data_IF_050191097668
#
_entry.id   IF_050191097668
#
_cell.length_a   1.000
_cell.length_b   1.000
_cell.length_c   1.000
_cell.angle_alpha   90.00
_cell.angle_beta   90.00
_cell.angle_gamma   90.00
#
_symmetry.space_group_name_H-M   'P 1'
#
loop_
_entity.id
_entity.type
_entity.pdbx_description
1 polymer ?
#
# COMPACT_ATOMS: atom_id res chain seq x y z
N UNK A 1 -54.94 -28.31 -12.16
CA UNK A 1 -54.71 -27.06 -11.87
C UNK A 1 -53.62 -27.16 -11.01
N UNK A 2 -52.13 -26.80 -11.64
CA UNK A 2 -50.76 -27.11 -11.31
C UNK A 2 -50.51 -25.62 -10.27
N UNK A 3 -49.73 -26.28 -9.33
CA UNK A 3 -48.69 -24.90 -8.30
C UNK A 3 -47.89 -26.01 -8.20
N UNK A 4 -46.65 -25.75 -8.97
CA UNK A 4 -45.23 -26.31 -8.66
C UNK A 4 -44.35 -25.56 -8.03
N UNK A 5 -43.84 -26.21 -6.73
CA UNK A 5 -43.06 -26.02 -5.59
C UNK A 5 -41.81 -25.32 -6.33
N UNK A 6 -41.28 -24.19 -5.99
CA UNK A 6 -40.23 -23.41 -6.44
C UNK A 6 -39.17 -23.86 -5.11
N UNK A 7 -38.37 -24.86 -5.23
CA UNK A 7 -37.30 -24.81 -4.44
C UNK A 7 -36.22 -24.45 -4.96
N UNK A 8 -35.27 -23.11 -4.27
CA UNK A 8 -34.17 -22.43 -4.38
C UNK A 8 -33.22 -23.34 -3.53
N UNK A 9 -32.24 -23.29 -4.25
CA UNK A 9 -31.13 -23.80 -3.38
C UNK A 9 -30.66 -22.94 -2.72
N UNK A 10 -30.35 -23.38 -1.34
CA UNK A 10 -29.22 -22.28 -0.35
C UNK A 10 -28.08 -22.82 -0.43
N UNK A 11 -27.43 -22.61 -0.93
CA UNK A 11 -25.72 -21.98 -0.84
C UNK A 11 -25.75 -21.15 0.03
N UNK A 12 -25.02 -22.15 1.72
CA UNK A 12 -24.89 -21.24 2.40
C UNK A 12 -23.53 -21.23 2.66
N UNK A 13 -22.65 -20.43 2.18
CA UNK A 13 -21.00 -19.70 2.75
C UNK A 13 -21.06 -19.57 3.49
N UNK A 14 -20.50 -20.89 4.29
CA UNK A 14 -19.97 -20.44 6.13
C UNK A 14 -18.32 -20.00 5.78
N UNK A 15 -18.11 -19.02 6.41
CA UNK A 15 -16.77 -18.34 6.70
C UNK A 15 -16.12 -18.85 8.01
N UNK A 16 -15.64 -20.16 7.65
CA UNK A 16 -15.28 -21.06 9.00
C UNK A 16 -13.49 -20.36 9.40
N UNK A 17 -13.40 -19.70 10.30
CA UNK A 17 -12.26 -19.25 11.04
C UNK A 17 -12.11 -20.25 12.17
N UNK A 18 -11.32 -21.45 11.79
CA UNK A 18 -10.82 -21.91 13.00
C UNK A 18 -9.44 -21.44 13.66
N UNK A 19 -9.75 -20.81 14.90
CA UNK A 19 -8.58 -21.07 16.01
C UNK A 19 -8.11 -21.57 16.41
N UNK A 20 -6.24 -22.45 15.92
CA UNK A 20 -6.16 -23.67 16.90
C UNK A 20 -5.16 -22.79 18.59
N UNK A 21 -5.97 -23.13 19.28
CA UNK A 21 -5.55 -22.72 21.18
C UNK A 21 -5.40 -21.40 21.35
N UNK A 22 -4.83 -20.80 22.61
CA UNK A 22 -5.13 -19.73 22.80
C UNK A 22 -3.92 -19.13 23.69
N UNK A 23 -2.78 -18.52 23.19
CA UNK A 23 -1.84 -17.54 23.58
C UNK A 23 -1.87 -16.80 22.34
N UNK A 24 -2.14 -15.00 22.69
CA UNK A 24 -1.72 -14.16 21.75
C UNK A 24 -2.33 -13.76 20.77
N UNK A 25 -3.13 -12.56 20.64
CA UNK A 25 -3.57 -12.05 19.31
C UNK A 25 -2.37 -11.59 18.57
N UNK A 26 -1.56 -12.18 17.98
CA UNK A 26 -0.78 -11.42 16.76
C UNK A 26 -1.04 -11.91 15.41
N UNK A 27 -1.82 -10.85 15.19
CA UNK A 27 -2.25 -11.15 14.16
C UNK A 27 -1.23 -11.01 12.74
N UNK A 28 -0.13 -11.62 12.86
CA UNK A 28 0.83 -11.36 11.72
C UNK A 28 0.60 -11.64 10.37
N UNK A 29 1.25 -11.70 9.30
CA UNK A 29 0.65 -11.56 8.11
C UNK A 29 0.92 -13.45 7.88
N UNK A 30 0.54 -14.28 9.17
CA UNK A 30 0.43 -15.82 8.71
C UNK A 30 -0.98 -16.37 8.19
N UNK A 31 -0.43 -16.57 7.23
CA UNK A 31 -1.29 -18.20 6.60
C UNK A 31 -2.38 -18.31 7.02
N UNK A 32 -3.61 -17.04 6.02
CA UNK A 32 -4.81 -17.43 6.36
C UNK A 32 -5.51 -18.45 4.75
N UNK A 33 -5.14 -19.71 6.00
CA UNK A 33 -5.52 -20.85 4.73
C UNK A 33 -7.23 -20.18 4.34
N UNK A 34 -7.53 -20.11 3.22
CA UNK A 34 -9.11 -19.83 3.04
C UNK A 34 -9.62 -21.26 1.95
N UNK A 35 -10.04 -21.87 2.80
CA UNK A 35 -10.81 -23.25 2.22
C UNK A 35 -12.10 -23.22 1.56
N UNK A 36 -12.13 -22.57 0.45
CA UNK A 36 -13.22 -22.99 -0.60
C UNK A 36 -13.86 -24.15 -0.18
N UNK A 37 -15.01 -24.52 0.44
CA UNK A 37 -15.43 -25.54 0.92
C UNK A 37 -16.56 -25.74 -1.00
N UNK A 38 -15.11 -25.93 -2.17
CA UNK A 38 -15.47 -26.71 -3.48
C UNK A 38 -14.63 -27.56 -3.35
N UNK A 39 -15.64 -29.22 -3.29
CA UNK A 39 -14.66 -30.28 -3.41
C UNK A 39 -13.24 -30.57 -3.72
N UNK A 40 -12.44 -31.25 -2.90
CA UNK A 40 -11.09 -31.99 -2.73
C UNK A 40 -11.19 -33.06 -4.40
N UNK A 41 -10.16 -31.92 -5.12
CA UNK A 41 -9.72 -32.92 -6.23
C UNK A 41 -8.50 -32.68 -5.87
N UNK A 42 -7.43 -33.21 -6.04
CA UNK A 42 -5.75 -33.45 -5.94
C UNK A 42 -4.96 -32.55 -7.09
N UNK A 43 -6.32 -32.21 -8.26
CA UNK A 43 -6.18 -31.60 -9.68
C UNK A 43 -6.17 -30.47 -9.88
N UNK A 44 -6.34 -29.72 -8.20
CA UNK A 44 -6.93 -27.94 -8.58
C UNK A 44 -5.89 -27.13 -7.28
N UNK A 45 -5.10 -28.05 -6.66
CA UNK A 45 -3.98 -27.49 -5.80
C UNK A 45 -2.89 -26.79 -6.78
N UNK A 46 -2.90 -25.23 -6.81
CA UNK A 46 -2.16 -24.43 -7.53
C UNK A 46 -1.05 -23.92 -6.81
N UNK A 47 0.20 -24.91 -6.37
CA UNK A 47 1.71 -24.93 -5.62
C UNK A 47 1.81 -23.12 -5.80
N UNK A 48 2.50 -22.91 -4.69
CA UNK A 48 2.90 -21.78 -3.96
C UNK A 48 3.47 -21.78 -2.99
N UNK A 49 5.11 -21.56 -2.83
CA UNK A 49 5.72 -21.93 -2.01
C UNK A 49 5.70 -21.11 -0.86
N UNK A 50 4.92 -19.66 -1.04
CA UNK A 50 4.84 -18.76 -0.14
C UNK A 50 3.12 -17.94 -0.59
N UNK A 51 2.40 -18.13 0.19
CA UNK A 51 1.04 -17.67 0.27
C UNK A 51 0.69 -16.93 1.51
N UNK A 52 0.67 -15.96 1.47
CA UNK A 52 0.73 -14.43 2.38
C UNK A 52 -1.04 -14.16 1.92
N UNK A 53 -1.59 -13.56 2.89
CA UNK A 53 -3.45 -12.92 2.45
C UNK A 53 -2.99 -11.49 3.95
N UNK A 54 -3.72 -10.29 3.14
CA UNK A 54 -3.65 -9.69 3.96
C UNK A 54 -5.14 -9.21 3.67
N UNK A 55 -5.69 -8.06 4.64
CA UNK A 55 -7.19 -7.73 4.71
C UNK A 55 -6.99 -6.23 4.93
N UNK A 56 -7.43 -5.31 4.24
CA UNK A 56 -7.19 -3.99 3.95
C UNK A 56 -8.49 -3.06 4.88
N UNK A 57 -8.27 -2.42 6.13
CA UNK A 57 -8.98 -1.77 6.85
C UNK A 57 -8.65 -0.11 6.68
N UNK A 58 -9.83 0.68 7.44
CA UNK A 58 -9.53 2.15 7.30
C UNK A 58 -10.28 2.55 8.53
N UNK A 59 -9.32 3.77 8.84
CA UNK A 59 -9.68 4.68 10.65
C UNK A 59 -10.07 5.88 10.29
N UNK A 60 -10.84 6.26 10.91
CA UNK A 60 -10.61 7.76 11.64
C UNK A 60 -10.08 7.76 13.31
N UNK A 61 -8.81 8.41 13.55
CA UNK A 61 -8.66 8.61 14.85
C UNK A 61 -8.63 10.10 14.69
N UNK A 62 -8.89 10.75 15.76
CA UNK A 62 -8.67 12.27 16.33
C UNK A 62 -7.43 12.06 16.77
N UNK A 63 -6.69 12.88 17.02
CA UNK A 63 -4.92 12.77 17.19
C UNK A 63 -5.15 12.99 18.56
N UNK A 64 -4.51 11.96 19.55
CA UNK A 64 -4.42 11.96 21.10
C UNK A 64 -5.61 11.27 21.57
N UNK A 65 -6.40 10.59 20.83
CA UNK A 65 -7.32 9.21 21.07
C UNK A 65 -6.94 7.84 21.30
N UNK A 66 -7.57 7.18 21.88
CA UNK A 66 -6.98 5.32 21.80
C UNK A 66 -8.35 4.77 21.22
N UNK A 67 -9.52 5.42 20.84
CA UNK A 67 -10.52 4.60 20.15
C UNK A 67 -10.95 5.27 18.80
N UNK A 68 -10.73 4.40 17.67
CA UNK A 68 -11.07 4.95 16.41
C UNK A 68 -12.13 5.07 16.31
N UNK A 69 -12.99 6.35 15.35
CA UNK A 69 -14.38 6.20 14.68
C UNK A 69 -14.18 4.99 13.68
N UNK A 70 -15.08 3.84 14.69
CA UNK A 70 -15.27 2.82 12.66
C UNK A 70 -16.27 2.88 12.26
N UNK A 71 -16.94 4.01 12.79
CA UNK A 71 -18.47 3.99 11.95
C UNK A 71 -18.30 5.29 10.85
N UNK A 72 -16.98 5.72 10.68
CA UNK A 72 -16.81 6.92 9.83
C UNK A 72 -16.94 6.04 8.29
N UNK A 73 -17.10 6.54 7.51
CA UNK A 73 -17.65 6.44 6.37
C UNK A 73 -17.02 7.07 4.84
N UNK A 74 -16.38 8.50 5.30
CA UNK A 74 -16.08 9.30 4.12
C UNK A 74 -14.72 9.99 4.04
N UNK A 75 -14.12 10.20 5.69
CA UNK A 75 -13.22 10.95 6.26
C UNK A 75 -12.15 9.74 7.12
N UNK A 76 -11.72 9.29 6.44
CA UNK A 76 -10.53 8.31 6.94
C UNK A 76 -9.19 8.65 6.99
N UNK A 77 -8.64 8.44 7.58
CA UNK A 77 -7.14 9.19 7.58
C UNK A 77 -6.10 7.97 7.78
N UNK A 78 -6.40 6.82 8.29
CA UNK A 78 -5.59 5.60 8.89
C UNK A 78 -5.83 4.56 8.06
N UNK A 79 -4.86 4.01 7.25
CA UNK A 79 -5.28 2.63 6.35
C UNK A 79 -4.01 1.86 6.74
N UNK A 80 -4.74 0.56 7.12
CA UNK A 80 -3.99 -0.64 7.61
C UNK A 80 -4.48 -1.94 6.69
N UNK A 81 -3.49 -2.46 7.17
CA UNK A 81 -3.37 -4.14 6.83
C UNK A 81 -3.59 -4.76 8.00
N UNK A 82 -4.43 -6.01 7.48
CA UNK A 82 -4.88 -6.73 9.24
C UNK A 82 -4.77 -5.52 10.48
N UNK A 83 -5.17 -4.42 10.60
CA UNK A 83 -5.24 -3.78 11.59
C UNK A 83 -3.84 -3.08 12.33
N UNK A 84 -2.95 -3.26 11.53
CA UNK A 84 -1.92 -2.62 11.84
C UNK A 84 -1.17 -1.95 10.44
N UNK A 85 -0.23 -0.96 10.54
CA UNK A 85 0.33 0.45 9.83
C UNK A 85 1.50 0.00 10.00
N UNK A 86 2.46 0.49 8.77
CA UNK A 86 3.89 0.46 9.14
C UNK A 86 4.03 1.63 10.06
N UNK A 87 5.43 1.21 10.73
CA UNK A 87 6.06 -0.13 10.37
C UNK A 87 5.69 -1.35 11.07
N UNK A 88 4.49 -1.01 11.91
CA UNK A 88 3.88 -2.03 12.41
C UNK A 88 3.88 -3.61 11.73
N UNK A 89 3.59 -3.54 10.35
CA UNK A 89 3.02 -4.70 9.06
C UNK A 89 4.14 -5.40 9.25
N UNK A 90 4.36 -6.60 9.49
CA UNK A 90 5.41 -7.87 8.66
C UNK A 90 5.50 -8.01 7.52
N UNK A 91 6.87 -8.08 7.28
CA UNK A 91 7.74 -8.34 6.18
C UNK A 91 7.00 -9.78 5.35
N UNK A 92 6.81 -9.69 4.20
CA UNK A 92 6.67 -10.56 3.13
C UNK A 92 7.92 -11.64 2.56
N UNK A 93 8.50 -12.61 3.66
CA UNK A 93 9.50 -13.25 3.20
C UNK A 93 9.42 -14.73 1.80
N UNK A 94 10.58 -14.22 1.25
CA UNK A 94 11.08 -15.14 0.47
C UNK A 94 12.20 -15.62 -0.08
N UNK A 95 12.62 -16.75 -0.45
CA UNK A 95 13.47 -17.47 -0.86
C UNK A 95 13.44 -17.08 -2.57
N UNK A 96 14.62 -17.22 -3.19
CA UNK A 96 14.60 -16.66 -4.45
C UNK A 96 14.24 -18.05 -5.13
N UNK A 97 13.51 -18.32 -6.69
CA UNK A 97 13.07 -19.04 -6.78
C UNK A 97 11.68 -20.01 -6.43
N UNK A 98 11.42 -18.72 -5.25
CA UNK A 98 9.82 -19.30 -4.53
C UNK A 98 8.98 -19.11 -5.08
N UNK A 99 7.64 -19.75 -5.28
CA UNK A 99 6.56 -18.97 -5.90
C UNK A 99 5.47 -18.20 -4.76
N UNK A 100 5.53 -16.81 -5.51
CA UNK A 100 4.66 -15.87 -4.07
C UNK A 100 3.03 -15.95 -4.74
N UNK A 101 2.49 -16.29 -3.74
CA UNK A 101 1.05 -15.79 -3.74
C UNK A 101 0.75 -14.48 -2.87
N UNK A 102 0.16 -13.54 -3.07
CA UNK A 102 -0.37 -12.46 -2.34
C UNK A 102 -1.96 -12.21 -2.08
N UNK A 103 -3.07 -12.53 -1.57
CA UNK A 103 -4.14 -12.42 -1.38
C UNK A 103 -4.38 -11.23 -0.44
N UNK A 104 -5.47 -10.14 -1.39
CA UNK A 104 -5.79 -9.65 -0.73
C UNK A 104 -7.17 -8.90 -0.75
N UNK A 105 -7.82 -8.93 -0.14
CA UNK A 105 -9.13 -8.19 0.71
C UNK A 105 -9.29 -6.75 0.81
N UNK A 106 -10.47 -6.41 0.09
CA UNK A 106 -10.50 -4.82 0.42
C UNK A 106 -11.92 -4.33 1.05
N UNK A 107 -11.89 -3.95 2.62
CA UNK A 107 -12.76 -4.09 3.49
C UNK A 107 -13.06 -2.78 3.51
N UNK A 108 -12.29 -1.80 3.19
CA UNK A 108 -12.39 -0.18 3.55
C UNK A 108 -13.95 0.30 2.08
N UNK A 109 -14.01 1.87 2.03
CA UNK A 109 -15.07 2.42 1.52
C UNK A 109 -13.95 2.58 0.17
N UNK A 110 -12.94 2.68 -0.06
CA UNK A 110 -12.12 3.21 -0.92
C UNK A 110 -11.53 2.00 -2.18
N UNK A 111 -11.26 1.93 -3.65
CA UNK A 111 -10.55 1.46 -3.85
C UNK A 111 -8.70 1.27 -3.49
N UNK A 112 -7.97 0.26 -3.45
CA UNK A 112 -6.84 0.20 -3.43
C UNK A 112 -5.65 -0.12 -4.26
N UNK A 113 -5.44 0.65 -5.07
CA UNK A 113 -3.57 0.23 -6.17
C UNK A 113 -3.41 -0.53 -5.45
N UNK A 114 -2.45 -1.80 -4.93
CA UNK A 114 -1.43 -2.62 -4.65
C UNK A 114 -0.59 -2.29 -5.59
N UNK A 115 0.72 -2.00 -5.51
CA UNK A 115 1.97 -1.98 -6.38
C UNK A 115 2.92 -3.03 -5.28
N UNK A 116 3.53 -3.17 -5.98
CA UNK A 116 4.77 -4.04 -5.65
C UNK A 116 6.06 -3.62 -6.89
N UNK A 117 7.44 -3.17 -6.50
CA UNK A 117 8.34 -2.98 -7.00
C UNK A 117 9.36 -4.40 -7.16
N UNK A 118 9.63 -4.13 -8.32
CA UNK A 118 11.19 -4.59 -8.71
C UNK A 118 10.24 -5.86 -9.26
N UNK A 119 9.03 -6.26 -9.45
CA UNK A 119 8.38 -7.64 -10.11
C UNK A 119 7.49 -7.36 -10.76
N UNK A 120 6.94 -7.63 -11.87
CA UNK A 120 5.55 -7.80 -12.42
C UNK A 120 5.06 -9.19 -11.48
N UNK A 121 3.58 -9.11 -11.50
CA UNK A 121 3.02 -10.31 -11.28
C UNK A 121 1.46 -10.45 -12.00
N UNK A 122 1.10 -12.05 -12.15
CA UNK A 122 -0.04 -11.73 -12.63
C UNK A 122 -1.34 -12.09 -11.76
N UNK A 123 -1.97 -11.49 -12.15
CA UNK A 123 -3.41 -11.34 -11.37
C UNK A 123 -3.93 -13.13 -11.91
N UNK A 124 -4.06 -13.87 -10.50
CA UNK A 124 -4.27 -15.11 -10.63
C UNK A 124 -6.00 -15.51 -10.10
N UNK A 125 -6.43 -14.59 -9.28
CA UNK A 125 -7.54 -14.93 -8.64
C UNK A 125 -8.24 -13.58 -8.26
N UNK A 126 -9.81 -13.39 -8.37
CA UNK A 126 -10.69 -12.45 -8.16
C UNK A 126 -11.73 -13.30 -6.59
N UNK A 127 -13.07 -12.72 -5.78
CA UNK A 127 -13.57 -12.44 -5.76
C UNK A 127 -14.74 -14.02 -5.76
N UNK A 128 -14.66 -13.90 -7.37
CA UNK A 128 -15.30 -14.94 -8.05
C UNK A 128 -14.38 -16.60 -7.91
N UNK A 129 -12.79 -16.65 -7.62
CA UNK A 129 -12.32 -17.71 -7.70
C UNK A 129 -11.23 -18.18 -8.42
N UNK A 130 -10.46 -18.92 -9.03
CA UNK A 130 -9.43 -19.01 -10.11
C UNK A 130 -9.46 -18.48 -11.23
N UNK A 131 -9.06 -17.37 -11.85
CA UNK A 131 -9.02 -17.46 -12.84
C UNK A 131 -8.42 -17.93 -14.09
N UNK A 132 -8.68 -18.90 -15.17
CA UNK A 132 -8.09 -19.66 -15.70
C UNK A 132 -6.83 -19.07 -16.50
N UNK A 133 -5.84 -19.71 -16.60
CA UNK A 133 -4.42 -19.09 -16.92
C UNK A 133 -4.16 -18.99 -18.26
N UNK A 134 -5.30 -19.22 -19.55
CA UNK A 134 -5.30 -18.38 -20.39
C UNK A 134 -5.99 -16.80 -20.42
N UNK A 135 -6.64 -16.70 -19.02
CA UNK A 135 -7.01 -15.46 -18.70
C UNK A 135 -6.82 -14.52 -17.92
N UNK A 136 -5.14 -15.08 -17.31
CA UNK A 136 -4.47 -14.09 -15.88
C UNK A 136 -3.62 -13.30 -17.42
N UNK A 137 -3.82 -11.64 -16.44
CA UNK A 137 -2.84 -10.96 -17.23
C UNK A 137 -1.72 -10.62 -16.64
N UNK A 138 -0.09 -9.65 -16.79
CA UNK A 138 1.00 -9.21 -15.99
C UNK A 138 0.10 -8.20 -15.33
N UNK A 139 0.76 -6.84 -14.47
CA UNK A 139 0.76 -6.07 -13.63
C UNK A 139 1.61 -5.70 -12.81
N UNK A 140 2.08 -4.66 -12.69
CA UNK A 140 2.99 -4.38 -11.39
C UNK A 140 2.73 -3.64 -10.37
N UNK A 141 0.49 -3.54 -10.67
CA UNK A 141 -0.17 -2.67 -9.52
C UNK A 141 -1.57 -3.65 -9.95
N UNK A 142 -1.74 -3.87 -8.92
CA UNK A 142 -3.47 -4.18 -9.16
C UNK A 142 -4.74 -3.55 -8.43
N UNK A 143 -5.73 -3.01 -8.89
CA UNK A 143 -6.82 -2.35 -8.37
C UNK A 143 -7.73 -2.90 -7.53
N UNK A 144 -8.00 -3.28 -6.17
CA UNK A 144 -8.58 -4.12 -5.44
C UNK A 144 -9.91 -3.23 -4.97
N UNK A 145 -10.62 -3.31 -5.81
CA UNK A 145 -11.97 -2.31 -5.67
C UNK A 145 -12.77 -2.86 -3.96
N UNK A 146 -13.59 -1.84 -3.61
CA UNK A 146 -14.37 -2.41 -2.24
C UNK A 146 -15.46 -3.70 -2.47
N UNK A 147 -14.83 -4.17 -1.11
CA UNK A 147 -15.53 -5.61 -1.18
C UNK A 147 -15.37 -6.37 -2.11
N UNK A 148 -14.04 -6.72 -2.83
CA UNK A 148 -14.00 -7.13 -4.04
C UNK A 148 -12.61 -7.95 -3.42
N UNK A 149 -12.10 -9.34 -3.63
CA UNK A 149 -10.68 -9.93 -3.32
C UNK A 149 -9.81 -10.05 -4.37
N UNK A 150 -8.47 -10.36 -4.66
CA UNK A 150 -7.61 -10.37 -5.69
C UNK A 150 -6.47 -11.02 -5.25
N UNK A 151 -6.35 -12.12 -5.71
CA UNK A 151 -5.19 -13.11 -5.88
C UNK A 151 -4.06 -12.65 -7.01
N UNK A 152 -2.62 -12.32 -6.54
CA UNK A 152 -1.71 -12.19 -7.19
C UNK A 152 -0.39 -13.70 -7.20
N UNK A 153 0.23 -13.52 -7.86
CA UNK A 153 1.27 -14.61 -7.84
C UNK A 153 2.45 -13.89 -8.76
N UNK A 154 3.64 -14.23 -8.00
CA UNK A 154 5.01 -13.75 -9.14
C UNK A 154 6.15 -14.71 -8.65
N UNK A 155 6.94 -14.84 -9.41
CA UNK A 155 8.22 -15.59 -9.14
C UNK A 155 9.37 -14.37 -8.29
N UNK A 156 10.06 -15.24 -7.07
CA UNK A 156 10.51 -14.48 -6.43
C UNK A 156 12.44 -14.52 -7.49
N UNK A 157 12.18 -13.78 -8.21
CA UNK A 157 13.40 -13.78 -8.93
C UNK A 157 15.16 -12.67 -8.23
N UNK A 158 14.53 -11.88 -7.90
CA UNK A 158 15.40 -10.70 -7.78
C UNK A 158 15.68 -10.97 -6.22
N UNK A 159 16.79 -10.77 -5.82
CA UNK A 159 17.32 -10.63 -3.74
C UNK A 159 17.02 -9.25 -3.79
N UNK A 160 16.63 -9.02 -2.89
CA UNK A 160 16.26 -7.04 -2.50
C UNK A 160 15.52 -7.22 -1.42
N UNK A 161 15.52 -6.10 -1.08
CA UNK A 161 14.34 -5.26 0.07
C UNK A 161 12.96 -4.81 -1.12
N UNK A 162 12.27 -5.24 -1.30
CA UNK A 162 10.85 -4.67 -2.77
C UNK A 162 9.88 -4.07 -1.91
N UNK A 163 9.71 -2.65 -1.92
CA UNK A 163 8.74 -2.46 -1.26
C UNK A 163 6.77 -3.06 -2.07
N UNK A 164 6.10 -3.18 -1.14
CA UNK A 164 4.82 -3.40 -1.67
C UNK A 164 4.00 -2.24 -0.78
N UNK A 165 2.86 -1.02 -1.86
CA UNK A 165 1.79 -0.83 -0.81
C UNK A 165 1.00 -0.31 -1.82
N UNK A 166 -0.14 0.24 -1.48
CA UNK A 166 -0.71 1.07 -1.91
C UNK A 166 -0.64 2.52 -2.34
N UNK A 167 -0.60 2.56 -4.12
CA UNK A 167 -0.16 3.59 -4.91
C UNK A 167 -0.97 4.91 -4.65
N UNK A 168 -1.50 4.99 -3.39
CA UNK A 168 -2.30 6.38 -3.08
C UNK A 168 -1.83 6.94 -2.27
N UNK A 169 -0.70 8.22 -2.70
CA UNK A 169 0.48 8.77 -1.43
C UNK A 169 -1.05 8.67 -0.28
N UNK A 170 -1.91 9.41 -0.07
CA UNK A 170 -2.39 9.19 1.42
C UNK A 170 -2.70 8.05 2.12
N UNK A 171 -2.36 6.55 1.41
CA UNK A 171 -2.93 5.71 1.93
C UNK A 171 -1.24 5.19 2.13
N UNK A 172 -0.32 5.74 1.80
CA UNK A 172 1.13 5.35 2.32
C UNK A 172 1.65 6.24 3.74
N UNK A 173 0.97 7.03 4.05
CA UNK A 173 1.58 7.86 5.09
C UNK A 173 0.43 7.55 6.37
N UNK A 174 0.78 7.71 7.47
CA UNK A 174 -0.15 7.84 8.46
C UNK A 174 -1.07 8.77 8.96
N UNK A 175 -1.55 9.34 9.79
CA UNK A 175 -2.66 10.58 10.04
C UNK A 175 -2.12 11.59 9.68
N UNK A 176 -3.49 11.27 8.22
CA UNK A 176 -2.79 12.94 7.12
C UNK A 176 -4.41 13.74 7.56
N UNK A 177 -4.60 15.03 7.68
CA UNK A 177 -4.90 16.22 7.82
C UNK A 177 -5.88 16.27 7.09
N UNK A 178 -7.06 15.91 6.16
CA UNK A 178 -7.72 16.86 5.25
C UNK A 178 -8.14 18.56 5.27
N UNK A 179 -8.19 19.13 6.58
CA UNK A 179 -8.47 20.71 7.03
C UNK A 179 -7.38 21.12 6.34
N UNK A 180 -6.43 20.56 5.98
CA UNK A 180 -5.02 21.86 5.33
C UNK A 180 -5.44 22.56 4.16
N UNK A 181 -5.30 23.64 3.92
CA UNK A 181 -5.74 24.49 2.69
C UNK A 181 -4.13 23.95 2.25
N UNK A 182 -4.78 24.26 0.42
CA UNK A 182 -3.37 23.75 -0.48
C UNK A 182 -2.91 25.12 -0.46
N UNK A 183 -1.33 25.31 -0.34
CA UNK A 183 -0.41 26.39 -0.38
C UNK A 183 0.30 26.29 -1.83
N UNK A 184 -0.01 25.26 -2.49
CA UNK A 184 0.78 25.61 -3.56
C UNK A 184 0.65 27.21 -4.55
N UNK A 185 1.86 27.62 -5.05
CA UNK A 185 1.88 28.74 -5.21
C UNK A 185 1.87 30.45 -4.80
N UNK A 186 1.49 29.94 -3.50
CA UNK A 186 2.32 30.81 -2.19
C UNK A 186 3.49 30.73 -2.40
N UNK A 187 4.59 31.52 -2.96
CA UNK A 187 5.97 32.17 -2.95
C UNK A 187 5.97 31.50 -1.23
N UNK A 188 7.47 31.11 -1.00
CA UNK A 188 7.74 31.03 0.57
C UNK A 188 8.26 32.23 0.55
N UNK A 189 7.20 33.31 1.26
CA UNK A 189 6.92 34.34 1.96
C UNK A 189 7.32 34.33 3.44
N UNK A 190 8.52 34.73 3.86
CA UNK A 190 8.82 34.74 5.39
C UNK A 190 8.01 35.69 6.04
N UNK A 191 7.31 36.36 5.49
CA UNK A 191 6.58 36.87 6.26
C UNK A 191 5.40 36.17 6.45
N UNK A 192 4.46 35.74 5.38
CA UNK A 192 3.11 34.84 5.44
C UNK A 192 3.98 33.54 6.68
N UNK A 193 5.04 32.87 6.66
CA UNK A 193 5.05 31.85 7.40
C UNK A 193 5.22 32.45 8.40
N UNK A 194 5.70 33.65 8.93
CA UNK A 194 5.49 34.14 10.62
C UNK A 194 4.61 34.70 10.60
N UNK A 195 3.75 35.52 10.33
CA UNK A 195 2.02 35.69 10.20
C UNK A 195 1.40 34.38 10.77
N UNK A 196 1.56 33.65 9.80
CA UNK A 196 0.87 31.94 10.66
C UNK A 196 1.36 31.67 11.39
N UNK A 197 2.92 31.65 11.63
CA UNK A 197 3.34 31.06 13.58
C UNK A 197 2.84 31.83 14.41
N UNK A 198 2.52 33.29 14.22
CA UNK A 198 1.83 34.15 15.34
C UNK A 198 0.33 33.85 15.91
N UNK A 199 -0.28 32.94 14.93
CA UNK A 199 -1.84 32.29 14.74
C UNK A 199 -1.56 30.64 15.40
N UNK A 200 -0.72 29.89 15.17
CA UNK A 200 0.01 28.59 14.98
C UNK A 200 1.15 28.51 15.04
N UNK A 201 1.84 28.31 16.72
CA UNK A 201 2.82 28.30 16.71
C UNK A 201 3.89 27.28 16.58
N UNK A 202 3.66 26.30 16.02
CA UNK A 202 4.49 24.95 15.20
C UNK A 202 4.19 25.23 14.23
N UNK A 203 3.49 26.00 13.44
CA UNK A 203 3.15 25.62 11.67
C UNK A 203 5.05 26.05 11.25
N UNK A 204 5.28 24.70 10.06
CA UNK A 204 6.28 25.13 9.33
C UNK A 204 5.53 24.73 7.62
N UNK A 205 6.41 25.86 7.03
CA UNK A 205 6.45 25.46 5.28
C UNK A 205 6.59 24.37 4.72
N UNK A 206 5.83 23.36 4.08
CA UNK A 206 6.16 22.25 3.97
C UNK A 206 6.42 22.84 2.15
N UNK A 207 7.88 22.00 1.76
CA UNK A 207 8.25 21.66 0.38
C UNK A 207 8.42 23.06 -0.15
N UNK A 208 9.77 23.70 -0.10
CA UNK A 208 10.63 24.61 -1.16
C UNK A 208 11.54 23.04 -1.60
N UNK A 209 12.07 22.43 -1.32
CA UNK A 209 13.26 21.19 -1.54
C UNK A 209 12.65 20.00 -0.92
N UNK A 210 11.51 19.76 -1.22
CA UNK A 210 11.31 18.17 -0.88
C UNK A 210 10.71 17.74 0.29
N UNK A 211 10.22 16.31 0.17
CA UNK A 211 9.95 15.65 2.04
C UNK A 211 10.89 15.04 2.63
N UNK A 212 12.00 15.70 1.78
CA UNK A 212 13.27 15.04 2.64
C UNK A 212 13.61 15.66 3.95
N UNK A 213 13.39 16.92 3.68
CA UNK A 213 13.53 18.30 5.11
C UNK A 213 12.57 17.66 6.35
N UNK A 214 11.62 17.34 5.70
CA UNK A 214 10.72 17.19 6.76
C UNK A 214 10.84 15.51 7.42
N UNK A 215 11.50 14.52 7.08
CA UNK A 215 11.96 13.73 7.98
C UNK A 215 13.31 13.92 9.07
N UNK A 216 14.40 15.07 8.96
CA UNK A 216 14.65 15.29 10.05
C UNK A 216 14.36 16.57 11.16
N UNK A 217 13.09 16.57 11.36
CA UNK A 217 12.25 17.46 12.01
C UNK A 217 11.76 16.62 12.64
N UNK A 218 11.64 16.15 13.68
CA UNK A 218 10.90 15.58 14.72
C UNK A 218 10.06 16.61 15.68
N UNK A 219 8.99 16.55 15.04
CA UNK A 219 7.82 17.66 15.65
C UNK A 219 7.25 16.77 16.94
N UNK A 220 7.49 17.77 18.46
CA UNK A 220 6.54 16.62 19.72
C UNK A 220 4.98 16.87 19.10
N UNK A 221 4.48 15.24 18.98
CA UNK A 221 3.19 15.24 18.78
C UNK A 221 2.60 14.72 19.75
N UNK A 222 0.63 14.52 19.75
CA UNK A 222 0.26 14.67 20.71
C UNK A 222 -0.05 13.40 21.21
N UNK A 223 0.38 12.76 22.78
CA UNK A 223 0.26 11.08 22.76
C UNK A 223 -0.39 10.59 22.38
N UNK A 224 -0.04 9.01 21.45
CA UNK A 224 -0.96 8.42 21.02
C UNK A 224 -1.38 8.72 20.23
N UNK A 225 -0.30 9.59 18.91
CA UNK A 225 -0.79 10.09 17.59
C UNK A 225 0.53 9.31 16.94
N UNK A 226 0.05 8.83 15.51
CA UNK A 226 1.10 7.95 14.85
C UNK A 226 1.78 9.09 14.25
N UNK A 227 3.13 9.50 14.09
CA UNK A 227 3.93 10.43 13.15
C UNK A 227 3.58 9.78 11.62
N UNK A 228 3.18 10.50 10.82
CA UNK A 228 2.51 10.42 9.53
C UNK A 228 3.68 9.60 8.45
N UNK A 229 4.72 10.16 8.55
CA UNK A 229 5.80 9.45 7.92
C UNK A 229 6.76 8.40 8.78
N UNK A 230 6.87 7.09 8.83
CA UNK A 230 8.02 6.25 9.91
C UNK A 230 8.47 5.36 9.46
N UNK A 231 9.57 4.53 10.16
CA UNK A 231 10.32 3.86 9.29
C UNK A 231 11.56 3.88 9.34
N UNK A 232 12.79 3.06 9.19
CA UNK A 232 13.91 2.98 9.02
C UNK A 232 14.26 2.47 7.49
N UNK A 233 14.67 2.25 6.49
CA UNK A 233 15.23 1.77 5.08
C UNK A 233 16.38 1.84 5.69
N UNK A 234 17.55 0.93 4.50
CA UNK A 234 18.92 0.87 3.95
C UNK A 234 19.85 2.22 3.94
N UNK A 235 19.11 3.05 3.67
CA UNK A 235 19.64 4.38 3.34
C UNK A 235 18.88 5.71 3.63
N UNK A 236 18.54 5.03 4.67
CA UNK A 236 17.58 6.30 5.63
C UNK A 236 16.01 6.24 5.99
N UNK A 237 15.68 7.05 6.44
CA UNK A 237 14.28 7.23 6.66
C UNK A 237 13.47 6.60 5.37
N UNK A 238 12.23 5.59 5.59
CA UNK A 238 11.88 5.26 4.32
C UNK A 238 10.61 6.29 4.12
N UNK A 239 10.31 7.72 4.85
CA UNK A 239 9.11 8.46 4.37
C UNK A 239 8.08 7.76 4.43
N UNK A 240 7.45 6.39 4.79
CA UNK A 240 6.38 6.14 4.71
C UNK A 240 5.91 5.62 6.35
N UNK A 241 4.35 5.30 6.26
CA UNK A 241 3.03 4.72 6.78
C UNK A 241 2.35 3.81 6.34
N UNK A 242 0.88 3.72 6.98
CA UNK A 242 -0.02 3.60 6.50
C UNK A 242 0.24 2.12 5.96
N UNK A 243 -0.50 1.84 4.84
CA UNK A 243 0.16 0.71 3.86
C UNK A 243 0.84 0.22 3.05
N UNK A 244 2.28 0.16 3.77
CA UNK A 244 3.09 -0.17 3.26
C UNK A 244 3.89 -1.38 4.31
N UNK A 245 4.32 -2.31 3.07
CA UNK A 245 5.17 -3.00 3.49
C UNK A 245 6.59 -3.63 2.73
N UNK A 246 7.33 -4.63 3.04
CA UNK A 246 8.43 -5.13 2.30
C UNK A 246 8.21 -6.84 1.61
N UNK A 247 8.66 -6.94 0.71
CA UNK A 247 8.90 -8.32 0.33
C UNK A 247 9.93 -8.82 0.50
N UNK A 248 10.72 -9.13 1.45
CA UNK A 248 12.05 -9.84 1.59
C UNK A 248 12.46 -10.62 0.78
N UNK A 249 13.76 -10.43 -0.13
CA UNK A 249 13.69 -11.92 -1.10
C UNK A 249 15.40 -12.05 -0.69
N UNK A 250 15.79 -13.59 -0.39
CA UNK A 250 17.05 -13.88 -0.13
C UNK A 250 17.41 -14.81 -0.73
N UNK A 251 18.99 -15.74 -1.29
CA UNK A 251 18.84 -16.77 -1.95
C UNK A 251 18.96 -17.67 -0.05
N UNK A 252 19.32 -17.60 0.73
CA UNK A 252 19.50 -18.28 1.45
C UNK A 252 18.16 -18.78 2.70
N UNK A 253 17.54 -18.77 2.78
CA UNK A 253 16.48 -19.14 3.48
C UNK A 253 15.55 -20.54 3.42
N UNK A 254 15.57 -20.96 4.89
CA UNK A 254 14.71 -22.28 4.80
C UNK A 254 13.29 -22.68 3.85
N UNK A 255 13.03 -23.28 3.60
CA UNK A 255 11.66 -23.56 2.88
C UNK A 255 10.62 -23.01 3.51
N UNK A 256 10.46 -23.39 5.01
CA UNK A 256 9.64 -22.82 6.54
C UNK A 256 9.85 -21.59 6.80
N UNK A 257 10.81 -20.93 6.52
CA UNK A 257 11.23 -19.51 7.20
C UNK A 257 10.91 -18.41 7.07
N UNK A 258 9.64 -17.81 7.62
CA UNK A 258 9.21 -16.81 7.78
C UNK A 258 9.80 -15.46 8.31
N UNK A 259 10.79 -15.77 9.37
CA UNK A 259 10.90 -14.83 10.05
C UNK A 259 11.20 -13.68 9.24
N UNK A 260 11.76 -12.09 9.47
CA UNK A 260 12.09 -11.32 8.88
C UNK A 260 13.71 -11.29 9.04
N UNK A 261 14.68 -11.72 7.84
CA UNK A 261 15.53 -11.45 7.27
C UNK A 261 16.63 -10.38 7.77
N UNK A 262 16.34 -9.32 8.24
CA UNK A 262 17.07 -8.48 8.46
C UNK A 262 17.08 -7.32 7.43
N UNK A 263 18.16 -6.72 7.21
CA UNK A 263 17.84 -5.72 5.49
C UNK A 263 18.51 -6.62 5.17
N UNK A 264 18.48 -6.23 3.59
CA UNK A 264 19.58 -6.38 2.60
C UNK A 264 20.68 -6.12 2.00
N UNK A 265 21.93 -7.26 2.28
CA UNK A 265 23.17 -6.99 2.03
C UNK A 265 23.37 -6.50 0.76
N UNK A 266 23.79 -5.40 0.67
CA UNK A 266 23.95 -4.88 -1.03
C UNK A 266 25.43 -5.43 -1.64
N UNK A 267 25.58 -5.63 -2.61
CA UNK A 267 26.96 -6.33 -2.77
C UNK A 267 28.12 -5.14 -3.48
N UNK A 268 28.99 -5.08 -3.13
CA UNK A 268 30.01 -3.91 -3.47
C UNK A 268 29.80 -3.40 -4.29
N UNK A 269 29.86 -2.12 -4.49
CA UNK A 269 29.74 -1.11 -6.31
C UNK A 269 28.22 -1.39 -6.55
N UNK A 270 27.24 -2.15 -6.18
CA UNK A 270 25.92 -2.12 -6.22
C UNK A 270 24.74 -0.63 -6.01
N UNK A 271 25.24 -0.33 -5.06
CA UNK A 271 24.86 1.06 -4.29
C UNK A 271 25.15 2.26 -5.00
N UNK A 272 24.39 3.35 -5.33
CA UNK A 272 24.67 4.57 -6.55
C UNK A 272 25.00 5.40 -5.19
N UNK A 273 25.99 6.32 -5.36
CA UNK A 273 27.09 6.82 -4.25
C UNK A 273 26.30 8.44 -5.25
N UNK A 274 26.35 9.43 -4.72
CA UNK A 274 26.67 10.88 -5.14
C UNK A 274 28.08 11.08 -5.87
N UNK A 275 27.84 11.47 -7.50
CA UNK A 275 28.72 12.24 -8.00
C UNK A 275 29.30 13.26 -7.61
N UNK A 276 30.65 13.37 -7.10
CA UNK A 276 30.94 14.77 -6.99
C UNK A 276 31.29 15.84 -8.35
N UNK A 277 29.94 15.81 -9.03
CA UNK A 277 29.88 16.62 -10.40
C UNK A 277 29.14 18.18 -10.17
N UNK A 278 30.27 19.18 -10.73
CA UNK A 278 29.49 20.42 -10.11
C UNK A 278 28.10 20.62 -10.98
N UNK A 279 27.86 21.59 -10.59
CA UNK A 279 25.87 21.75 -11.41
C UNK A 279 26.12 20.94 -12.55
N UNK A 280 25.38 20.37 -13.16
CA UNK A 280 25.05 19.77 -14.57
C UNK A 280 24.34 21.41 -14.31
N UNK A 281 23.88 22.25 -15.78
CA UNK A 281 23.11 23.15 -16.42
C UNK A 281 22.30 22.15 -17.07
N UNK A 282 21.17 22.02 -16.54
CA UNK A 282 20.05 21.67 -17.49
C UNK A 282 19.31 23.14 -18.17
N UNK A 283 19.83 22.71 -19.27
CA UNK A 283 19.65 23.98 -20.33
C UNK A 283 17.82 23.06 -20.69
N UNK A 284 17.10 23.56 -19.32
CA UNK A 284 15.58 23.41 -20.57
C UNK A 284 15.89 23.86 -21.73
N UNK A 285 15.15 23.46 -22.70
CA UNK A 285 14.80 23.95 -24.07
C UNK A 285 13.99 25.40 -24.22
N UNK A 286 14.98 26.24 -24.91
CA UNK A 286 14.44 27.31 -24.80
C UNK A 286 13.04 28.16 -25.77
N UNK A 287 12.24 27.34 -26.24
CA UNK A 287 11.38 27.37 -27.24
C UNK A 287 10.23 26.55 -26.59
N UNK A 288 9.39 27.00 -25.68
CA UNK A 288 8.39 26.98 -25.72
C UNK A 288 7.93 28.53 -25.51
N UNK A 289 7.26 28.99 -26.76
CA UNK A 289 6.49 29.97 -27.68
C UNK A 289 5.32 29.86 -26.76
N UNK A 290 4.64 30.85 -25.83
CA UNK A 290 3.12 30.65 -25.06
C UNK A 290 2.16 30.56 -26.34
N UNK A 291 1.77 29.77 -26.37
CA UNK A 291 0.30 29.36 -27.33
C UNK A 291 -0.48 30.58 -27.11
N UNK A 292 -0.90 31.84 -27.51
CA UNK A 292 -1.67 32.81 -27.37
C UNK A 292 -3.32 32.24 -27.38
N UNK A 293 -4.07 32.61 -26.43
CA UNK A 293 -5.97 31.82 -26.32
C UNK A 293 -6.08 32.55 -27.67
N UNK A 294 -6.28 31.65 -28.99
CA UNK A 294 -7.26 31.93 -29.88
C UNK A 294 -8.64 32.31 -29.39
N UNK A 295 -9.61 32.91 -29.39
CA UNK A 295 -10.65 33.23 -29.21
C UNK A 295 -11.57 32.35 -30.17
N UNK A 296 -13.08 32.46 -29.69
CA UNK A 296 -14.20 32.12 -30.17
C UNK A 296 -14.70 31.01 -31.57
N UNK A 297 -15.07 30.12 -31.18
CA UNK A 297 -15.78 29.24 -32.32
C UNK A 297 -16.39 28.24 -32.14
N UNK A 298 -17.94 28.10 -31.88
CA UNK A 298 -18.61 27.35 -31.20
C UNK A 298 -18.96 25.43 -32.20
N UNK A 299 -19.67 24.98 -31.12
CA UNK A 299 -20.17 23.67 -32.22
C UNK A 299 -19.94 22.52 -31.86
N UNK A 300 -20.55 21.65 -30.99
CA UNK A 300 -20.73 19.93 -31.16
C UNK A 300 -20.51 19.06 -30.29
N UNK A 301 -20.35 18.86 -29.10
CA UNK A 301 -20.80 17.31 -28.59
C UNK A 301 -21.77 16.34 -29.15
N UNK A 302 -21.36 15.87 -30.08
CA UNK A 302 -21.90 14.38 -29.85
C UNK A 302 -21.56 13.10 -28.43
N UNK A 303 -22.06 12.62 -28.47
CA UNK A 303 -22.68 11.49 -27.43
C UNK A 303 -21.08 10.28 -27.69
#
# INVERSE_FOLDING_TARGET
>A
RSQSAWRTPSHRTSILLKPRKPHSIQASNADFRFSTSSGTSPQNERHADRDYAFVMSAYRFDPGTYLPKIAEMTDFNIWAWNSRVFPGIDPMVARIGDRVRIRMANLTMTNHPIHLHGHHFSVTGTDAGWIPEMARWPESTVDVAVGVTRTIEFDAAYPGDWPIHCHKSHHTMNPMGHEVRNFIGTRDDPRLAEAIRKLAPGYMPMGATGMADMSAMNMPLPPNTLPMMTGDGAFGPAEMGGMFSLVKIREQLAENDFRDPGPYDYPPGTVAHDIQAGPAESQAPKDSTPLAPTGGGGERHHH
#
